data_IF_869349540802
#
_entry.id   IF_869349540802
#
_cell.length_a   1.000
_cell.length_b   1.000
_cell.length_c   1.000
_cell.angle_alpha   90.00
_cell.angle_beta   90.00
_cell.angle_gamma   90.00
#
_symmetry.space_group_name_H-M   'P 1'
#
loop_
_entity.id
_entity.type
_entity.pdbx_description
1 polymer ?
#
# COMPACT_ATOMS: atom_id res chain seq x y z
N UNK A 1 10.56 -0.64 -14.64
CA UNK A 1 10.13 -0.75 -16.23
C UNK A 1 9.19 -0.04 -16.68
N UNK A 2 8.71 1.18 -17.37
CA UNK A 2 7.45 1.51 -17.26
C UNK A 2 6.94 1.37 -18.59
N UNK A 3 5.53 1.26 -18.15
CA UNK A 3 4.12 0.67 -18.97
C UNK A 3 3.01 0.23 -18.41
N UNK A 4 1.94 -0.30 -18.73
CA UNK A 4 0.64 -0.91 -18.39
C UNK A 4 0.80 -1.99 -17.95
N UNK A 5 0.06 -2.56 -16.75
CA UNK A 5 0.45 -3.93 -16.71
C UNK A 5 -1.16 -3.97 -16.15
N UNK A 6 -2.17 -4.66 -17.43
CA UNK A 6 -3.34 -5.24 -17.08
C UNK A 6 -3.32 -6.37 -16.31
N UNK A 7 -3.81 -6.48 -14.84
CA UNK A 7 -3.33 -7.68 -14.09
C UNK A 7 -5.27 -8.00 -13.87
N UNK A 8 -5.49 -9.30 -14.40
CA UNK A 8 -6.20 -10.04 -14.10
C UNK A 8 -6.71 -11.24 -13.28
N UNK A 9 -5.57 -10.73 -13.01
CA UNK A 9 -5.18 -12.30 -11.79
C UNK A 9 -3.95 -12.21 -10.50
N UNK A 10 -3.25 -12.57 -10.04
CA UNK A 10 -1.72 -12.50 -9.19
C UNK A 10 -0.83 -11.63 -9.44
N UNK A 11 0.10 -10.88 -9.22
CA UNK A 11 0.63 -10.22 -9.43
C UNK A 11 1.64 -10.87 -7.71
N UNK A 12 2.86 -11.80 -8.21
CA UNK A 12 3.79 -11.74 -7.07
C UNK A 12 4.81 -10.76 -7.16
N UNK A 13 5.37 -10.10 -5.66
CA UNK A 13 6.76 -9.18 -5.95
C UNK A 13 7.29 -9.42 -4.52
N UNK A 14 8.43 -9.85 -4.90
CA UNK A 14 9.41 -9.79 -3.53
C UNK A 14 10.10 -8.47 -2.99
N UNK A 15 10.47 -8.26 -3.86
CA UNK A 15 11.31 -6.54 -3.41
C UNK A 15 11.65 -6.07 -4.76
N UNK A 16 12.42 -4.59 -4.16
CA UNK A 16 12.69 -3.76 -5.46
C UNK A 16 11.54 -2.67 -5.95
N UNK A 17 11.65 -1.70 -6.97
CA UNK A 17 10.79 -0.86 -7.83
C UNK A 17 10.01 -1.58 -8.89
N UNK A 18 9.03 -1.30 -8.40
CA UNK A 18 7.39 -1.50 -9.39
C UNK A 18 6.72 0.06 -9.98
N UNK A 19 7.58 0.70 -10.45
CA UNK A 19 7.06 1.81 -11.25
C UNK A 19 6.00 1.55 -12.54
N UNK A 20 5.08 0.32 -12.87
CA UNK A 20 4.29 0.23 -13.69
C UNK A 20 3.13 0.85 -13.43
N UNK A 21 2.61 1.56 -14.19
CA UNK A 21 0.56 1.10 -13.71
C UNK A 21 0.08 0.20 -13.76
N UNK A 22 -0.40 -0.40 -12.95
CA UNK A 22 -1.07 -1.80 -12.41
C UNK A 22 -2.45 -1.47 -12.84
N UNK A 23 -3.34 -2.15 -13.19
CA UNK A 23 -4.95 -2.01 -13.76
C UNK A 23 -5.49 -3.07 -13.49
N UNK A 24 -6.62 -3.06 -13.07
CA UNK A 24 -7.66 -4.21 -13.83
C UNK A 24 -8.18 -5.09 -12.50
N UNK A 25 -8.51 -6.21 -12.39
CA UNK A 25 -9.61 -6.89 -10.99
C UNK A 25 -8.28 -7.65 -10.24
N UNK A 26 -7.42 -8.10 -10.94
CA UNK A 26 -6.24 -9.11 -10.17
C UNK A 26 -5.13 -8.03 -9.01
N UNK A 27 -4.68 -9.25 -8.37
CA UNK A 27 -4.18 -8.52 -6.83
C UNK A 27 -2.93 -9.02 -6.96
N UNK A 28 -2.16 -7.72 -6.26
CA UNK A 28 -0.98 -7.32 -5.65
C UNK A 28 -0.40 -8.20 -4.48
N UNK A 29 -0.17 -8.95 -4.33
CA UNK A 29 1.00 -9.77 -3.76
C UNK A 29 2.59 -9.33 -3.02
N UNK A 30 2.86 -8.54 -2.22
CA UNK A 30 4.04 -8.64 -1.95
C UNK A 30 4.63 -9.59 -0.76
N UNK A 31 5.79 -10.77 -1.18
CA UNK A 31 6.24 -11.38 -0.61
C UNK A 31 7.63 -11.18 -0.08
N UNK A 32 8.21 -12.20 0.09
CA UNK A 32 9.90 -11.97 0.48
C UNK A 32 9.67 -10.95 1.52
N UNK A 33 11.26 -10.74 2.38
CA UNK A 33 11.40 -9.81 3.81
C UNK A 33 12.18 -8.63 3.22
N UNK A 34 12.14 -8.52 1.68
CA UNK A 34 13.02 -6.99 1.79
C UNK A 34 12.04 -6.05 1.60
N UNK A 35 12.14 -4.78 1.06
CA UNK A 35 11.15 -3.55 0.57
C UNK A 35 10.91 -3.61 -0.78
N UNK A 36 9.42 -3.44 -1.34
CA UNK A 36 8.69 -2.62 -2.14
C UNK A 36 8.39 -1.99 -3.00
N UNK A 37 8.99 -0.98 -3.40
CA UNK A 37 8.38 0.31 -3.83
C UNK A 37 7.52 0.15 -5.07
N UNK A 38 6.33 0.56 -4.28
CA UNK A 38 5.25 1.00 -5.57
C UNK A 38 4.83 2.54 -5.92
N UNK A 39 5.49 2.87 -7.27
CA UNK A 39 5.26 4.10 -7.54
C UNK A 39 4.57 4.62 -8.78
N UNK A 40 3.97 3.42 -9.48
CA UNK A 40 2.66 4.06 -10.21
C UNK A 40 1.56 4.55 -10.45
N UNK A 41 1.50 5.30 -11.38
CA UNK A 41 0.13 5.53 -11.41
C UNK A 41 -1.36 4.08 -11.12
N UNK A 42 -1.59 3.74 -10.02
CA UNK A 42 -1.80 2.63 -10.33
C UNK A 42 -3.82 2.26 -9.61
N UNK A 43 -4.05 2.15 -10.57
CA UNK A 43 -6.14 1.75 -10.39
C UNK A 43 -6.45 0.32 -10.74
N UNK A 44 -5.62 -0.87 -9.88
CA UNK A 44 -6.25 -2.18 -9.71
C UNK A 44 -7.02 -2.15 -8.57
N UNK A 45 -8.19 -2.90 -8.21
CA UNK A 45 -9.07 -3.03 -7.36
C UNK A 45 -9.05 -4.47 -6.96
N UNK A 46 -8.24 -5.62 -7.19
CA UNK A 46 -8.33 -7.11 -6.45
C UNK A 46 -7.83 -6.82 -5.46
N UNK A 47 -7.30 -5.68 -5.03
CA UNK A 47 -6.69 -5.55 -3.66
C UNK A 47 -5.39 -6.04 -3.28
N UNK A 48 -4.66 -5.90 -2.49
CA UNK A 48 -3.33 -5.94 -2.31
C UNK A 48 -2.51 -6.76 -0.87
N UNK A 49 -2.23 -7.68 -0.81
CA UNK A 49 -1.65 -8.58 0.46
C UNK A 49 0.14 -8.71 0.34
N UNK A 50 0.05 -7.94 1.66
CA UNK A 50 1.51 -8.16 2.46
C UNK A 50 1.87 -9.38 3.42
N UNK A 51 2.43 -10.06 2.53
CA UNK A 51 2.74 -11.11 3.53
C UNK A 51 4.06 -11.20 4.32
N UNK A 52 4.48 -10.04 4.05
CA UNK A 52 6.26 -9.99 4.77
C UNK A 52 6.86 -9.15 4.02
N UNK A 53 7.77 -8.65 4.78
CA UNK A 53 8.55 -7.56 4.43
C UNK A 53 7.79 -5.74 4.72
N UNK A 54 8.61 -4.89 3.71
CA UNK A 54 8.01 -3.68 3.75
C UNK A 54 7.71 -3.38 2.41
N UNK A 55 6.05 -3.07 1.98
CA UNK A 55 5.55 -2.25 0.82
C UNK A 55 5.50 -1.16 0.92
N UNK A 56 6.32 0.09 0.50
CA UNK A 56 6.75 1.46 0.29
C UNK A 56 5.64 2.14 -0.83
N UNK A 57 5.22 3.27 -0.49
CA UNK A 57 4.21 3.94 -1.54
C UNK A 57 4.19 5.47 -0.97
N UNK A 58 5.31 6.22 -1.67
CA UNK A 58 4.79 7.35 -1.44
C UNK A 58 3.48 8.72 -1.35
N UNK A 59 2.76 7.73 -2.27
CA UNK A 59 1.32 8.81 -2.09
C UNK A 59 0.09 7.45 -1.73
N UNK A 60 -0.81 7.40 -1.60
CA UNK A 60 -1.70 6.78 -0.81
C UNK A 60 -2.30 6.01 -2.37
N UNK A 61 -2.50 7.05 -3.29
CA UNK A 61 -3.34 6.69 -4.40
C UNK A 61 -2.64 5.57 -5.57
N UNK A 62 -1.12 5.37 -5.32
CA UNK A 62 -0.63 4.19 -5.73
C UNK A 62 -0.72 2.68 -5.28
N UNK A 63 -1.73 2.37 -4.45
CA UNK A 63 -1.75 1.57 -3.62
C UNK A 63 -3.27 1.09 -3.98
N UNK A 64 -4.05 1.56 -5.59
CA UNK A 64 -5.18 0.63 -5.92
C UNK A 64 -6.27 1.23 -4.91
N UNK A 65 -7.14 0.54 -5.49
CA UNK A 65 -8.73 0.82 -4.54
C UNK A 65 -9.41 -0.53 -4.39
N UNK A 66 -8.44 -1.55 -4.27
CA UNK A 66 -8.60 -3.08 -3.69
C UNK A 66 -8.33 -2.74 -2.09
N UNK A 67 -8.65 -3.71 -1.23
CA UNK A 67 -8.56 -3.92 -0.05
C UNK A 67 -6.48 -4.10 0.51
N UNK A 68 -6.59 -3.95 1.45
CA UNK A 68 -4.99 -3.84 2.23
C UNK A 68 -5.23 -4.87 3.40
N UNK A 69 -4.53 -6.61 2.62
CA UNK A 69 -4.05 -7.01 4.10
C UNK A 69 -2.57 -6.88 4.25
N UNK A 70 -2.26 -6.54 5.58
CA UNK A 70 -0.90 -6.04 5.97
C UNK A 70 -0.89 -6.72 7.16
N UNK A 71 0.31 -7.96 6.83
CA UNK A 71 0.94 -8.67 7.93
C UNK A 71 2.69 -8.21 7.74
N UNK A 72 3.20 -7.72 7.36
CA UNK A 72 4.16 -6.76 7.20
C UNK A 72 4.03 -5.62 7.60
N UNK A 73 4.89 -4.60 7.09
CA UNK A 73 4.74 -3.17 6.84
C UNK A 73 4.00 -2.78 6.04
N UNK A 74 3.43 -1.40 6.22
CA UNK A 74 3.00 -0.73 4.80
C UNK A 74 3.46 0.43 5.55
N UNK A 75 4.20 0.96 4.25
CA UNK A 75 4.50 2.88 4.45
C UNK A 75 4.53 3.34 3.55
N UNK A 76 3.82 4.66 4.08
CA UNK A 76 2.74 5.62 3.17
C UNK A 76 3.51 7.26 3.49
N UNK A 77 3.60 7.92 2.21
CA UNK A 77 4.15 8.99 2.26
C UNK A 77 2.95 10.18 2.43
N UNK A 78 2.29 10.19 1.51
CA UNK A 78 1.19 11.30 1.92
C UNK A 78 0.05 10.48 1.46
N UNK A 79 -1.01 11.58 1.20
CA UNK A 79 -2.44 11.43 0.62
C UNK A 79 -3.99 11.19 1.20
N UNK A 80 -4.65 10.77 -0.21
CA UNK A 80 -6.02 9.39 0.90
C UNK A 80 -5.50 8.51 1.27
N UNK A 81 -6.05 7.57 2.13
CA UNK A 81 -5.60 6.23 2.42
C UNK A 81 -7.31 5.93 2.00
N UNK A 82 -7.90 5.67 0.94
CA UNK A 82 -9.55 5.60 0.71
C UNK A 82 -9.46 3.66 1.25
N UNK A 83 -8.47 2.68 1.04
CA UNK A 83 -8.32 1.46 1.05
C UNK A 83 -8.80 0.85 2.70
N UNK A 84 -9.70 -0.15 2.78
CA UNK A 84 -9.66 -0.65 4.19
C UNK A 84 -8.60 -1.79 4.38
N UNK A 85 -7.80 -1.42 5.44
CA UNK A 85 -6.75 -1.56 5.93
C UNK A 85 -6.78 -2.70 7.11
N UNK A 86 -6.29 -4.19 7.21
CA UNK A 86 -6.77 -4.77 8.13
C UNK A 86 -5.24 -5.66 8.17
N UNK A 87 -5.17 -6.26 9.17
CA UNK A 87 -4.17 -7.52 9.59
C UNK A 87 -3.37 -7.30 10.81
N UNK A 88 -2.20 -7.92 10.84
CA UNK A 88 -1.53 -7.61 12.15
C UNK A 88 0.19 -6.96 11.88
N UNK A 89 0.12 -6.37 10.43
CA UNK A 89 1.14 -5.41 10.70
C UNK A 89 1.06 -4.13 10.29
N UNK A 90 1.94 -3.57 10.47
CA UNK A 90 2.12 -2.23 10.89
C UNK A 90 1.75 -1.30 9.73
N UNK A 91 1.91 0.19 10.13
CA UNK A 91 1.69 1.37 9.35
C UNK A 91 2.61 2.32 10.05
N UNK A 92 3.72 2.80 8.85
CA UNK A 92 4.42 3.77 9.26
C UNK A 92 4.10 4.88 8.06
N UNK A 93 3.92 6.06 8.60
CA UNK A 93 4.00 7.06 7.87
C UNK A 93 5.08 7.81 8.05
N UNK A 94 5.41 8.10 6.55
CA UNK A 94 6.52 8.77 6.49
C UNK A 94 6.79 9.98 5.50
N UNK A 95 7.27 10.96 5.18
CA UNK A 95 7.63 12.13 4.10
C UNK A 95 6.82 13.17 5.01
N UNK A 96 6.88 14.75 4.50
CA UNK A 96 6.40 15.64 5.11
C UNK A 96 5.07 16.07 5.22
N UNK A 97 4.05 15.45 4.10
CA UNK A 97 3.04 15.97 4.40
C UNK A 97 2.15 15.53 4.76
N UNK A 98 0.84 15.46 4.45
CA UNK A 98 -0.23 14.85 5.41
C UNK A 98 -1.16 12.90 4.72
N UNK A 99 -0.93 12.52 5.17
CA UNK A 99 -1.91 11.17 5.12
C UNK A 99 -2.91 10.71 6.10
N UNK A 100 -4.56 10.83 5.07
CA UNK A 100 -5.71 11.02 5.90
C UNK A 100 -5.98 9.41 5.85
N UNK A 101 -6.45 8.83 6.44
CA UNK A 101 -6.97 7.58 6.70
C UNK A 101 -8.75 7.95 6.41
N UNK A 102 -8.77 7.63 5.29
CA UNK A 102 -10.40 7.41 4.61
C UNK A 102 -10.94 6.41 5.00
N UNK A 103 -10.76 5.11 4.27
CA UNK A 103 -10.80 3.54 4.48
C UNK A 103 -11.50 3.11 5.82
N UNK A 104 -11.68 2.07 6.49
CA UNK A 104 -11.80 1.43 7.10
C UNK A 104 -10.20 1.01 7.80
N UNK A 105 -10.12 0.77 9.50
CA UNK A 105 -8.70 0.39 9.68
C UNK A 105 -9.09 -0.63 10.65
N UNK A 106 -8.77 -1.70 10.27
CA UNK A 106 -9.04 -3.09 11.22
C UNK A 106 -7.92 -3.82 11.35
N UNK A 107 -6.53 -3.02 11.20
CA UNK A 107 -5.33 -3.21 11.35
C UNK A 107 -4.81 -3.67 13.03
N UNK A 108 -4.26 -4.29 13.67
CA UNK A 108 -4.05 -4.42 15.32
C UNK A 108 -2.84 -4.43 15.47
N UNK A 109 -1.63 -4.21 14.32
CA UNK A 109 -0.70 -3.82 14.31
C UNK A 109 -0.37 -2.46 14.62
N UNK A 110 1.30 -1.87 15.26
CA UNK A 110 1.08 -0.47 15.51
C UNK A 110 1.25 0.51 14.55
N UNK A 111 0.72 1.74 14.35
CA UNK A 111 1.39 2.94 14.04
C UNK A 111 2.64 4.11 13.87
N UNK A 112 3.41 3.84 13.47
CA UNK A 112 4.57 5.33 13.49
C UNK A 112 4.62 6.05 12.47
N UNK A 113 4.72 7.23 13.21
CA UNK A 113 4.33 8.19 12.36
C UNK A 113 5.88 8.99 12.38
N UNK A 114 6.70 8.48 11.20
CA UNK A 114 8.27 8.73 11.35
C UNK A 114 8.62 10.42 10.85
N UNK A 115 7.62 10.89 10.28
CA UNK A 115 7.43 12.06 9.87
C UNK A 115 6.18 13.02 9.14
N UNK A 116 5.72 14.22 9.27
CA UNK A 116 4.28 14.91 9.07
C UNK A 116 3.17 14.19 9.57
N UNK A 117 2.37 14.41 8.85
CA UNK A 117 0.83 14.33 10.22
C UNK A 117 0.37 13.02 9.32
N UNK A 118 -0.48 12.39 10.40
CA UNK A 118 -1.20 11.52 10.08
C UNK A 118 -2.69 12.28 10.85
N UNK A 119 -3.84 11.95 9.57
CA UNK A 119 -5.12 12.02 10.04
C UNK A 119 -5.75 10.81 9.98
N UNK A 120 -6.61 11.02 11.27
CA UNK A 120 -7.53 9.34 11.08
C UNK A 120 -8.64 10.30 11.42
N UNK A 121 -9.26 10.19 10.16
CA UNK A 121 -10.85 10.84 10.39
C UNK A 121 -12.18 9.75 10.12
N UNK A 122 -11.52 8.29 9.89
CA UNK A 122 -12.74 7.27 9.88
C UNK A 122 -11.92 6.09 11.00
N UNK A 123 -11.47 6.79 11.89
CA UNK A 123 -11.04 5.19 12.80
C UNK A 123 -11.70 5.06 14.03
#
# INVERSE_FOLDING_TARGET
GTGTIANSGVLQVGEGELENTLSGTGSLVKTGTGELTLSGDNSYSGGTTITGGTLTADHADSLGTGTIANSGVLQVGEGELENTLSGSGSLVKTGTGELTLNGDNDYSGGTTIDDGVLIADNA
#
